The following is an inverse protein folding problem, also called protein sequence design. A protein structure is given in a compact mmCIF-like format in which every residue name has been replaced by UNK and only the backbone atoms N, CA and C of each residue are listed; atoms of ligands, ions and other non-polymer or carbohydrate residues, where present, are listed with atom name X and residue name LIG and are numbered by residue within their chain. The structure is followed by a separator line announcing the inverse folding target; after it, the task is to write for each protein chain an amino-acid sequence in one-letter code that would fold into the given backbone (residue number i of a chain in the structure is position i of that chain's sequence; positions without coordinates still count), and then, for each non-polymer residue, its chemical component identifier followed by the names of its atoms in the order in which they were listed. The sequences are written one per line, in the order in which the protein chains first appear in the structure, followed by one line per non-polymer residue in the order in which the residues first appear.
data_IF_781765268732
#
_entry.id   IF_781765268732
#
_cell.length_a   1.000
_cell.length_b   1.000
_cell.length_c   1.000
_cell.angle_alpha   90.00
_cell.angle_beta   90.00
_cell.angle_gamma   90.00
#
_symmetry.space_group_name_H-M   'P 1'
#
loop_
_entity.id
_entity.type
_entity.pdbx_description
1 polymer ?
#
# COMPACT_ATOMS: atom_id res chain seq x y z
N UNK A 1 17.27 10.55 5.74
CA UNK A 1 17.78 9.14 5.53
C UNK A 1 17.63 8.96 6.55
N UNK A 2 18.50 9.36 7.76
CA UNK A 2 18.41 9.17 9.68
C UNK A 2 17.42 8.35 10.18
N UNK A 3 15.74 9.29 10.00
CA UNK A 3 14.25 8.83 10.40
C UNK A 3 13.82 7.79 9.56
N UNK A 4 14.87 7.41 8.46
CA UNK A 4 13.82 6.05 8.21
C UNK A 4 15.18 4.84 8.25
N UNK A 5 16.13 5.09 8.74
CA UNK A 5 16.32 4.26 9.76
C UNK A 5 15.84 3.60 10.82
N UNK A 6 15.76 4.59 11.73
CA UNK A 6 15.04 5.12 12.85
C UNK A 6 13.93 3.96 12.46
N UNK A 7 13.24 4.27 12.08
CA UNK A 7 11.93 3.65 11.81
C UNK A 7 11.91 2.70 11.61
N UNK A 8 12.96 1.58 10.48
CA UNK A 8 13.13 0.87 10.32
C UNK A 8 13.86 -0.42 11.47
N UNK A 9 14.44 0.02 12.27
CA UNK A 9 15.37 -0.16 13.30
C UNK A 9 13.94 -0.68 14.59
N UNK A 10 13.05 0.59 14.78
CA UNK A 10 12.18 0.16 15.61
C UNK A 10 10.98 -0.86 14.96
N UNK A 11 10.71 -0.95 13.50
CA UNK A 11 9.98 -2.34 13.13
C UNK A 11 10.93 -3.65 12.71
N UNK A 12 11.84 -3.64 13.35
CA UNK A 12 12.82 -4.62 13.48
C UNK A 12 12.97 -5.11 11.75
N UNK A 13 12.78 -4.01 10.97
CA UNK A 13 13.23 -4.41 9.29
C UNK A 13 14.85 -4.17 9.47
N UNK A 14 15.35 -5.18 8.37
CA UNK A 14 16.59 -5.79 8.47
C UNK A 14 17.15 -6.73 6.69
N UNK A 15 17.97 -6.39 6.79
CA UNK A 15 18.75 -6.62 5.03
C UNK A 15 17.79 -8.31 4.67
N UNK A 16 17.46 -8.71 5.89
CA UNK A 16 16.71 -9.81 5.74
C UNK A 16 15.31 -9.80 5.18
N UNK A 17 14.65 -9.00 5.30
CA UNK A 17 13.36 -8.26 4.83
C UNK A 17 13.68 -7.56 3.39
N UNK A 18 14.88 -6.86 3.25
CA UNK A 18 15.17 -6.66 1.78
C UNK A 18 15.39 -7.82 0.85
N UNK A 19 15.90 -8.68 1.34
CA UNK A 19 16.04 -9.96 0.51
C UNK A 19 15.13 -10.76 0.28
N UNK A 20 14.20 -10.79 1.05
CA UNK A 20 12.67 -11.54 0.97
C UNK A 20 11.60 -10.57 0.09
N UNK A 21 11.86 -9.30 0.26
CA UNK A 21 11.13 -8.36 -0.26
C UNK A 21 11.20 -8.97 -2.07
N UNK A 22 12.66 -8.94 -2.54
CA UNK A 22 13.03 -8.79 -3.49
C UNK A 22 13.08 -10.20 -4.31
N UNK A 23 12.77 -11.18 -3.27
CA UNK A 23 12.52 -12.70 -3.60
C UNK A 23 11.10 -12.86 -3.97
N UNK A 24 10.25 -12.01 -3.42
CA UNK A 24 8.42 -11.94 -3.39
C UNK A 24 8.57 -11.16 -5.14
N UNK A 25 9.08 -9.98 -5.16
CA UNK A 25 9.17 -9.45 -6.21
C UNK A 25 8.73 -10.89 -8.25
N UNK A 26 10.10 -11.77 -7.58
CA UNK A 26 9.72 -12.45 -8.87
C UNK A 26 8.41 -13.19 -8.71
N UNK A 27 8.16 -13.75 -7.72
CA UNK A 27 7.16 -14.68 -7.55
C UNK A 27 5.49 -13.74 -7.66
N UNK A 28 5.26 -12.35 -7.58
CA UNK A 28 4.29 -11.53 -7.93
C UNK A 28 3.71 -10.54 -9.29
N UNK A 29 5.25 -10.69 -9.78
CA UNK A 29 5.73 -9.93 -11.08
C UNK A 29 4.45 -10.15 -11.95
N UNK A 30 3.89 -11.45 -12.38
CA UNK A 30 3.24 -12.12 -13.25
C UNK A 30 1.61 -11.97 -12.24
N UNK A 31 1.90 -11.97 -11.55
CA UNK A 31 0.54 -12.02 -10.76
C UNK A 31 -0.31 -10.45 -10.07
N UNK A 32 -0.08 -10.23 -10.15
CA UNK A 32 -0.22 -8.54 -10.29
C UNK A 32 -1.82 -8.05 -10.46
N UNK A 33 -2.12 -8.23 -11.52
CA UNK A 33 -3.76 -8.02 -11.54
C UNK A 33 -4.52 -9.36 -10.80
N UNK A 34 -3.98 -10.66 -10.68
CA UNK A 34 -4.84 -11.54 -10.17
C UNK A 34 -5.11 -11.09 -8.18
N UNK A 35 -3.79 -10.25 -7.95
CA UNK A 35 -3.54 -9.74 -6.55
C UNK A 35 -4.86 -8.42 -6.46
N UNK A 36 -4.85 -8.01 -7.37
CA UNK A 36 -5.22 -6.40 -7.81
C UNK A 36 -7.48 -7.19 -7.75
N UNK A 37 -7.65 -8.12 -8.17
CA UNK A 37 -9.05 -8.66 -8.17
C UNK A 37 -9.49 -8.77 -6.71
N UNK A 38 -8.62 -9.85 -6.06
CA UNK A 38 -8.99 -10.33 -4.44
C UNK A 38 -9.14 -8.49 -3.67
N UNK A 39 -7.97 -7.96 -4.17
CA UNK A 39 -8.07 -6.55 -2.92
C UNK A 39 -9.33 -5.57 -3.65
N UNK A 40 -9.33 -5.71 -4.61
CA UNK A 40 -10.80 -4.41 -5.23
C UNK A 40 -11.76 -5.57 -5.29
N UNK A 41 -12.15 -6.47 -5.05
CA UNK A 41 -13.42 -7.72 -4.65
C UNK A 41 -13.53 -7.23 -3.04
N UNK A 42 -12.51 -7.04 -2.36
CA UNK A 42 -12.73 -6.76 -1.08
C UNK A 42 -12.92 -5.51 -0.31
N UNK A 43 -12.11 -4.41 -0.84
CA UNK A 43 -12.87 -2.52 -1.20
C UNK A 43 -14.43 -2.73 -1.54
N UNK A 44 -14.84 -3.27 -2.72
CA UNK A 44 -15.68 -3.25 -3.50
C UNK A 44 -17.06 -3.64 -2.27
N UNK A 45 -16.55 -4.94 -1.57
CA UNK A 45 -17.49 -5.24 -0.89
C UNK A 45 -17.74 -4.72 0.59
N UNK A 46 -16.86 -3.75 1.23
CA UNK A 46 -16.58 -3.15 2.39
C UNK A 46 -16.93 -1.65 2.40
N UNK A 47 -18.62 -1.55 2.61
CA UNK A 47 -18.44 0.26 3.07
C UNK A 47 -18.13 1.08 3.10
N UNK A 48 -17.10 0.60 4.23
CA UNK A 48 -16.16 1.56 5.11
C UNK A 48 -15.20 1.96 3.58
N UNK A 49 -15.15 1.01 3.02
CA UNK A 49 -13.93 1.59 2.00
C UNK A 49 -13.99 1.77 0.49
N UNK A 50 -15.21 1.25 0.07
CA UNK A 50 -15.46 1.85 -1.32
C UNK A 50 -15.87 3.23 -1.41
N UNK A 51 -16.89 3.62 -0.22
CA UNK A 51 -16.73 5.17 -0.16
C UNK A 51 -15.92 6.14 -0.35
N UNK A 52 -14.40 5.44 -0.31
CA UNK A 52 -13.52 6.74 -0.97
C UNK A 52 -13.28 6.53 -2.12
N UNK A 53 -14.15 5.92 -2.99
CA UNK A 53 -14.02 5.97 -4.46
C UNK A 53 -15.56 6.06 -5.35
N UNK A 54 -16.49 6.61 -4.01
CA UNK A 54 -17.33 7.33 -4.51
C UNK A 54 -17.37 8.57 -4.97
N UNK A 55 -18.28 9.09 -6.13
CA UNK A 55 -19.21 10.77 -6.46
C UNK A 55 -19.53 11.30 -5.26
N UNK A 56 -18.92 12.13 -5.02
CA UNK A 56 -19.73 12.74 -3.53
C UNK A 56 -20.49 13.34 -3.21
N UNK A 57 -21.72 13.59 -4.47
CA UNK A 57 -22.86 13.98 -4.66
C UNK A 57 -23.53 12.83 -4.69
N UNK A 58 -23.27 11.66 -5.68
CA UNK A 58 -23.97 10.75 -5.42
C UNK A 58 -24.37 9.42 -5.08
N UNK A 59 -23.27 9.44 -4.27
CA UNK A 59 -22.74 8.48 -3.49
C UNK A 59 -22.21 6.88 -4.13
N UNK A 60 -22.06 7.05 -5.62
CA UNK A 60 -22.07 6.38 -6.38
C UNK A 60 -20.69 5.71 -6.72
N UNK A 61 -20.00 4.97 -6.14
CA UNK A 61 -18.82 4.54 -6.91
C UNK A 61 -18.48 4.53 -8.62
N UNK A 62 -17.09 5.44 -8.29
CA UNK A 62 -16.74 5.95 -9.72
C UNK A 62 -15.69 4.50 -10.17
N UNK A 63 -16.58 3.89 -11.08
CA UNK A 63 -15.44 2.77 -11.87
C UNK A 63 -14.36 3.42 -12.17
N UNK A 64 -14.48 4.43 -13.72
CA UNK A 64 -12.88 4.90 -14.09
C UNK A 64 -11.99 5.52 -13.29
N UNK A 65 -12.37 5.96 -11.95
CA UNK A 65 -11.68 6.28 -10.74
C UNK A 65 -10.82 5.21 -10.24
N UNK A 66 -11.66 3.97 -9.85
CA UNK A 66 -10.94 2.89 -9.27
C UNK A 66 -9.93 1.94 -10.06
N UNK A 67 -10.56 1.96 -11.62
CA UNK A 67 -9.21 1.65 -12.52
C UNK A 67 -8.20 2.34 -12.79
N UNK A 68 -8.16 3.40 -12.87
CA UNK A 68 -7.28 4.59 -13.15
C UNK A 68 -5.80 4.44 -11.81
N UNK A 69 -6.57 4.33 -10.41
CA UNK A 69 -5.81 3.59 -9.15
C UNK A 69 -5.10 2.28 -9.28
N UNK A 70 -6.39 1.52 -9.84
CA UNK A 70 -6.23 0.30 -9.59
C UNK A 70 -4.29 0.12 -10.38
N UNK A 71 -4.28 0.80 -11.49
CA UNK A 71 -2.48 0.64 -12.57
C UNK A 71 -1.90 1.27 -11.17
N UNK A 72 -2.16 2.36 -10.88
CA UNK A 72 -0.92 2.74 -9.96
C UNK A 72 -0.95 1.76 -8.54
N UNK A 73 -1.34 1.11 -8.04
CA UNK A 73 -1.50 0.20 -6.96
C UNK A 73 -0.65 -1.11 -7.87
N UNK A 74 -0.77 -1.62 -8.83
CA UNK A 74 -0.02 -2.82 -9.67
C UNK A 74 1.40 -2.03 -9.56
N UNK A 75 1.63 -0.94 -9.58
CA UNK A 75 3.09 -0.68 -9.93
C UNK A 75 3.40 -0.39 -8.39
N UNK A 76 2.46 -0.01 -7.06
CA UNK A 76 3.19 -0.68 -5.89
C UNK A 76 4.14 -1.60 -5.22
N UNK A 77 3.33 -2.61 -6.04
CA UNK A 77 3.23 -3.92 -5.38
C UNK A 77 4.56 -4.26 -5.60
N UNK A 78 5.12 -3.59 -7.07
CA UNK A 78 6.81 -4.59 -8.06
C UNK A 78 7.39 -3.21 -6.73
N UNK A 79 6.99 -1.67 -7.07
CA UNK A 79 7.98 -0.67 -5.99
C UNK A 79 8.01 -1.09 -4.54
N UNK A 80 7.26 -1.68 -3.66
CA UNK A 80 7.53 -2.48 -2.45
C UNK A 80 8.42 -3.71 -2.90
N UNK A 81 8.08 -4.31 -3.30
CA UNK A 81 8.90 -5.95 -3.11
C UNK A 81 10.03 -5.42 -4.54
N UNK A 82 10.30 -4.44 -4.90
CA UNK A 82 11.81 -4.09 -5.01
C UNK A 82 12.63 -3.48 -3.90
N UNK A 83 11.90 -2.98 -2.86
CA UNK A 83 12.63 -2.75 -1.89
C UNK A 83 13.94 -1.80 -1.84
N UNK A 84 13.41 -0.89 -2.66
CA UNK A 84 14.59 0.47 -3.09
C UNK A 84 14.45 1.81 -2.23
N UNK A 85 14.57 1.44 -0.66
CA UNK A 85 14.64 2.62 0.35
C UNK A 85 15.77 3.75 0.20
N UNK A 86 15.29 4.70 -0.66
CA UNK A 86 16.56 5.63 -1.31
C UNK A 86 15.43 7.26 -0.87
N UNK A 87 16.22 8.37 -1.40
CA UNK A 87 15.41 9.46 -1.13
C UNK A 87 14.08 9.31 -2.18
N UNK A 88 14.35 9.16 -3.26
CA UNK A 88 13.66 9.08 -4.39
C UNK A 88 12.22 8.53 -4.19
N UNK A 89 12.27 7.66 -3.31
CA UNK A 89 11.29 6.61 -2.77
C UNK A 89 10.81 7.09 -1.46
N UNK A 90 11.19 7.66 -0.41
CA UNK A 90 10.74 8.37 0.22
C UNK A 90 9.78 9.77 0.27
N UNK A 91 10.39 10.55 -1.33
CA UNK A 91 9.83 12.30 -1.59
C UNK A 91 8.09 10.93 -2.21
N UNK A 92 8.23 9.68 -3.00
CA UNK A 92 7.42 9.41 -3.06
C UNK A 92 6.09 8.88 -2.35
N UNK A 93 6.46 7.79 -1.12
CA UNK A 93 6.11 7.81 0.08
C UNK A 93 5.10 9.20 0.36
N UNK A 94 5.92 10.47 0.58
CA UNK A 94 5.24 11.13 1.03
C UNK A 94 3.56 11.83 0.12
N UNK A 95 3.81 11.76 -1.28
CA UNK A 95 3.30 11.80 -2.39
C UNK A 95 2.01 11.08 -2.65
N UNK A 96 2.31 9.50 -2.13
CA UNK A 96 0.91 8.89 -1.92
C UNK A 96 0.31 9.42 -0.49
N UNK A 97 1.02 9.55 0.42
CA UNK A 97 0.20 10.14 1.76
C UNK A 97 -0.56 11.14 1.41
N UNK A 98 -0.43 12.44 0.42
CA UNK A 98 -0.65 13.23 0.05
C UNK A 98 -1.99 13.22 -0.69
N UNK A 99 -1.90 11.92 -1.99
CA UNK A 99 -2.95 11.51 -2.87
C UNK A 99 -4.74 10.64 -2.18
N UNK A 100 -4.10 10.19 -0.52
CA UNK A 100 -5.37 9.91 0.55
C UNK A 100 -5.67 10.84 1.15
N UNK A 101 -4.83 12.27 1.17
CA UNK A 101 -5.42 13.54 2.05
C UNK A 101 -6.11 13.87 1.37
N UNK A 102 -6.97 15.41 2.19
CA UNK A 102 -7.61 16.04 1.08
C UNK A 102 -6.81 17.05 0.31
N UNK A 103 -5.04 17.45 0.57
CA UNK A 103 -4.33 17.77 0.15
C UNK A 103 -3.65 17.48 -1.09
N UNK A 104 -3.98 16.59 -1.70
CA UNK A 104 -3.69 15.80 -3.49
C UNK A 104 -5.03 14.68 -3.47
N UNK A 105 -5.84 14.31 -2.44
CA UNK A 105 -6.89 13.06 -3.07
C UNK A 105 -7.53 13.79 -4.07
N UNK A 106 -7.94 13.09 -5.20
CA UNK A 106 -8.57 13.14 -6.54
C UNK A 106 -8.18 14.30 -7.14
N UNK A 107 -6.74 14.91 -7.27
CA UNK A 107 -6.33 15.77 -8.16
C UNK A 107 -5.23 14.41 -9.44
N UNK A 108 -5.24 13.71 -9.03
CA UNK A 108 -4.30 12.86 -9.83
C UNK A 108 -4.78 12.68 -11.30
N UNK A 109 -6.84 11.82 -10.92
CA UNK A 109 -7.10 11.73 -11.85
C UNK A 109 -8.41 12.49 -11.93
N UNK A 110 -8.67 13.59 -11.33
CA UNK A 110 -9.33 14.90 -12.03
C UNK A 110 -10.86 14.50 -11.37
N UNK A 111 -11.34 13.50 -10.24
CA UNK A 111 -12.42 13.02 -9.72
C UNK A 111 -13.28 13.67 -9.01
N UNK A 112 -15.01 13.75 -9.23
CA UNK A 112 -15.44 14.45 -8.10
C UNK A 112 -15.79 13.58 -6.90
N UNK A 113 -14.88 12.93 -6.28
CA UNK A 113 -15.44 12.15 -5.56
C UNK A 113 -14.74 12.73 -3.28
N UNK A 114 -15.04 12.02 -2.55
CA UNK A 114 -15.03 12.34 -1.69
C UNK A 114 -13.78 12.96 -1.31
N UNK A 115 -13.77 13.56 -0.06
CA UNK A 115 -12.52 15.31 0.07
C UNK A 115 -11.22 13.96 0.53
N UNK A 116 -11.60 13.28 1.43
CA UNK A 116 -10.52 12.48 2.45
C UNK A 116 -10.51 11.13 2.58
N UNK A 117 -9.58 10.32 2.35
CA UNK A 117 -9.39 8.61 2.76
C UNK A 117 -8.76 8.65 4.56
N UNK A 118 -10.56 8.72 5.53
CA UNK A 118 -10.09 8.50 7.01
C UNK A 118 -8.76 7.79 7.82
N UNK A 119 -8.10 8.53 8.07
CA UNK A 119 -6.22 8.45 8.56
C UNK A 119 -6.35 6.59 9.16
N UNK A 120 -7.64 6.23 10.00
CA UNK A 120 -7.84 4.94 10.76
C UNK A 120 -7.54 3.78 9.83
N UNK A 121 -8.14 4.44 8.93
CA UNK A 121 -8.48 2.94 7.38
C UNK A 121 -6.80 2.56 6.74
N UNK A 122 -5.96 3.63 6.44
CA UNK A 122 -4.95 3.52 6.29
C UNK A 122 -4.19 2.25 7.15
N UNK A 123 -3.63 2.58 8.14
CA UNK A 123 -2.80 1.52 8.88
C UNK A 123 -3.72 0.23 8.70
N UNK A 124 -5.48 0.45 9.31
CA UNK A 124 -5.92 -0.91 9.20
C UNK A 124 -5.97 -1.83 7.98
N UNK A 125 -5.69 -1.21 6.82
CA UNK A 125 -5.20 -1.88 5.42
C UNK A 125 -4.28 -2.98 5.80
N UNK A 126 -3.09 -2.51 6.42
CA UNK A 126 -1.60 -3.69 6.33
C UNK A 126 -2.16 -4.96 6.62
N UNK A 127 -3.30 -4.96 7.63
CA UNK A 127 -3.73 -6.57 7.73
C UNK A 127 -4.26 -7.47 6.35
N UNK A 128 -5.52 -7.03 5.50
CA UNK A 128 -6.12 -7.25 4.52
C UNK A 128 -5.05 -7.21 3.17
N UNK A 129 -4.59 -6.57 3.12
CA UNK A 129 -3.33 -6.20 1.86
C UNK A 129 -2.31 -6.89 2.01
N UNK A 130 -2.01 -7.74 3.30
CA UNK A 130 -0.79 -8.70 3.54
C UNK A 130 -1.14 -9.86 3.59
N UNK A 131 -2.10 -10.20 4.29
CA UNK A 131 -3.25 -11.59 4.83
C UNK A 131 -3.31 -12.17 3.12
N UNK A 132 -3.89 -11.46 2.77
CA UNK A 132 -4.41 -11.78 1.43
C UNK A 132 -3.70 -11.81 -0.05
N UNK A 133 -2.19 -11.28 0.51
CA UNK A 133 -0.95 -12.10 -0.29
C UNK A 133 -0.61 -12.59 -0.19
N UNK A 134 -0.60 -13.49 0.78
CA UNK A 134 -0.22 -14.63 1.19
C UNK A 134 -0.12 -16.15 0.38
N UNK A 135 -1.46 -16.25 -0.23
CA UNK A 135 -1.48 -17.54 -0.85
C UNK A 135 -0.94 -17.18 -2.48
N UNK A 136 -0.62 -15.92 -3.02
CA UNK A 136 0.49 -15.43 -4.27
C UNK A 136 1.62 -16.09 -3.66
N UNK A 137 2.21 -15.42 -2.54
CA UNK A 137 3.42 -15.75 -2.11
C UNK A 137 4.09 -17.39 -2.11
N UNK A 138 3.11 -17.87 -2.17
CA UNK A 138 3.04 -19.25 -2.29
C UNK A 138 2.88 -20.19 -2.98
N UNK A 139 3.10 -19.33 -4.44
CA UNK A 139 3.36 -19.58 -5.91
C UNK A 139 4.60 -20.33 -6.27
N UNK A 140 4.77 -20.79 -7.17
CA UNK A 140 6.05 -20.97 -8.09
C UNK A 140 7.01 -21.77 -6.97
N UNK A 141 6.25 -22.45 -6.31
CA UNK A 141 7.15 -23.42 -5.40
C UNK A 141 7.97 -22.66 -4.01
N UNK A 142 7.38 -21.89 -4.01
CA UNK A 142 8.30 -21.40 -2.42
C UNK A 142 8.07 -22.14 -1.52
N UNK A 143 9.17 -22.26 -0.69
CA UNK A 143 8.83 -23.50 0.78
C UNK A 143 8.09 -22.56 1.83
N UNK A 144 7.13 -23.32 2.42
CA UNK A 144 6.75 -22.85 3.50
C UNK A 144 7.34 -21.66 4.63
N UNK A 145 8.66 -21.61 4.50
CA UNK A 145 9.30 -21.16 5.61
C UNK A 145 9.79 -19.91 4.93
N UNK A 146 10.11 -19.53 3.70
CA UNK A 146 10.44 -19.13 2.49
C UNK A 146 9.04 -17.80 2.47
N UNK A 147 7.80 -18.20 2.17
CA UNK A 147 6.63 -17.82 2.01
C UNK A 147 6.59 -17.04 3.69
N UNK A 148 6.45 -17.56 4.84
CA UNK A 148 6.78 -17.08 6.23
C UNK A 148 7.90 -15.86 5.94
N UNK A 149 8.56 -15.98 5.84
CA UNK A 149 10.19 -14.35 5.73
C UNK A 149 9.24 -13.64 4.65
N UNK A 150 8.86 -13.79 3.68
CA UNK A 150 8.21 -12.56 2.56
C UNK A 150 7.11 -12.23 2.67
N UNK A 151 5.97 -12.88 3.99
CA UNK A 151 4.70 -12.21 4.06
C UNK A 151 5.14 -11.49 6.01
N UNK A 152 6.06 -12.08 6.81
CA UNK A 152 6.44 -11.01 7.34
C UNK A 152 7.22 -9.99 7.36
N UNK A 153 8.04 -9.64 6.21
CA UNK A 153 8.31 -8.62 5.11
C UNK A 153 7.63 -7.73 4.84
N UNK A 154 6.75 -8.30 4.24
CA UNK A 154 5.17 -7.64 3.80
C UNK A 154 4.73 -6.93 5.12
N UNK A 155 4.42 -7.88 5.83
CA UNK A 155 3.93 -6.69 6.69
C UNK A 155 4.81 -5.35 7.70
N UNK A 156 5.69 -5.55 7.62
CA UNK A 156 7.01 -5.02 8.34
C UNK A 156 7.19 -3.69 6.85
N UNK A 157 7.16 -4.10 5.64
CA UNK A 157 6.59 -3.03 5.15
C UNK A 157 5.43 -1.98 4.65
N UNK A 158 4.59 -2.47 4.33
CA UNK A 158 3.09 -1.79 4.10
C UNK A 158 3.12 -1.45 5.70
N UNK A 159 2.92 -1.67 6.24
CA UNK A 159 3.04 -1.05 8.04
C UNK A 159 4.02 0.10 7.84
N UNK A 160 5.48 0.15 7.68
CA UNK A 160 6.84 1.34 7.43
C UNK A 160 5.91 2.30 6.86
N UNK A 161 5.09 2.09 5.05
CA UNK A 161 4.82 2.51 4.72
C UNK A 161 3.14 3.48 4.98
N UNK A 162 2.66 3.10 5.68
CA UNK A 162 1.52 3.18 6.44
C UNK A 162 1.62 4.41 7.28
N UNK A 163 2.58 4.12 7.96
CA UNK A 163 3.40 5.59 8.91
C UNK A 163 3.78 6.30 7.67
N UNK A 164 4.80 6.13 7.27
CA UNK A 164 5.14 7.53 6.63
C UNK A 164 3.93 8.11 5.79
N UNK A 165 2.69 7.84 5.59
CA UNK A 165 1.27 7.89 4.57
C UNK A 165 0.47 9.12 5.51
N UNK A 166 1.03 8.60 7.26
CA UNK A 166 0.39 9.53 8.08
C UNK A 166 1.03 10.93 8.33
N UNK A 167 1.73 11.07 7.66
CA UNK A 167 2.83 12.47 7.80
C UNK A 167 1.79 13.60 7.53
N UNK A 168 0.91 13.94 6.15
CA UNK A 168 0.05 14.59 5.87
C UNK A 168 -1.42 15.02 7.06
N UNK A 169 -1.68 13.95 7.49
CA UNK A 169 -2.64 13.83 8.45
C UNK A 169 -2.05 14.43 10.40
N UNK A 170 -1.28 14.67 10.57
CA UNK A 170 -0.98 14.46 11.94
C UNK A 170 -0.33 15.92 11.87
N UNK A 171 -0.22 16.35 13.35
CA UNK A 171 -0.27 18.09 13.50
C UNK A 171 1.30 18.33 13.29
N UNK A 172 1.76 19.48 13.37
CA UNK A 172 3.20 19.84 12.75
C UNK A 172 3.77 19.73 14.41
N UNK A 173 4.96 18.83 14.34
CA UNK A 173 5.79 18.03 15.47
C UNK A 173 5.09 17.11 16.24
N UNK A 174 3.95 16.39 15.69
CA UNK A 174 3.47 15.10 16.26
C UNK A 174 4.03 14.12 15.77
N UNK A 175 4.79 13.86 14.47
CA UNK A 175 5.06 12.99 13.70
C UNK A 175 6.33 12.08 14.23
#
# INVERSE_FOLDING_TARGET
MTDLKALQTTLLFTEEDIKALRQSKAILADQTDAILDVWYGFVASTPELVHFFSDAKTGRPDGAYLEAVRKRFALWVLDTADANYDQKWLDWQYEIGLRHNRLKKNKTDRVPSVAQVNFRYIPALTIPVTTTLKPFLAKKDASAADVEKMHTAWVKAVLMQSILWSQPYIKDGEF
#
